data_IF_945064697206
#
_entry.id   IF_945064697206
#
_cell.length_a   1.000
_cell.length_b   1.000
_cell.length_c   1.000
_cell.angle_alpha   90.00
_cell.angle_beta   90.00
_cell.angle_gamma   90.00
#
_symmetry.space_group_name_H-M   'P 1'
#
loop_
_entity.id
_entity.type
_entity.pdbx_description
1 polymer ?
#
# COMPACT_ATOMS: atom_id res chain seq x y z
N UNK A 1 13.01 -22.25 0.76
CA UNK A 1 12.41 -20.94 0.12
C UNK A 1 12.51 -20.26 -0.92
N UNK A 2 12.07 -19.42 -1.97
CA UNK A 2 12.54 -19.19 -2.71
C UNK A 2 12.82 -18.03 -1.95
N UNK A 3 13.77 -17.09 -2.99
CA UNK A 3 14.10 -15.62 -2.48
C UNK A 3 12.82 -14.96 -3.77
N UNK A 4 12.56 -13.84 -3.47
CA UNK A 4 11.51 -13.12 -3.88
C UNK A 4 12.94 -12.23 -4.50
N UNK A 5 12.62 -11.71 -5.91
CA UNK A 5 13.25 -10.92 -6.20
C UNK A 5 13.04 -9.71 -6.35
N UNK A 6 12.58 -9.36 -5.03
CA UNK A 6 12.15 -7.81 -4.84
C UNK A 6 14.04 -6.64 -4.87
N UNK A 7 13.36 -5.64 -5.15
CA UNK A 7 14.48 -4.65 -5.27
C UNK A 7 14.64 -4.31 -3.80
N UNK A 8 15.92 -3.42 -3.72
CA UNK A 8 16.24 -3.12 -2.13
C UNK A 8 15.39 -2.25 -2.02
N UNK A 9 15.24 -2.03 -0.59
CA UNK A 9 14.55 -1.06 -0.39
C UNK A 9 15.00 0.31 -0.90
N UNK A 10 16.41 0.58 -0.84
CA UNK A 10 16.53 1.81 -1.37
C UNK A 10 16.28 2.60 -2.50
N UNK A 11 16.17 1.82 -3.24
CA UNK A 11 16.05 1.40 -4.64
C UNK A 11 14.46 1.98 -4.80
N UNK A 12 13.76 1.83 -4.11
CA UNK A 12 12.16 1.61 -3.73
C UNK A 12 12.01 3.30 -3.32
N UNK A 13 12.64 4.29 -2.55
CA UNK A 13 12.83 5.08 -1.78
C UNK A 13 12.20 4.87 -0.30
N UNK A 14 11.89 3.52 -0.09
CA UNK A 14 11.78 3.46 1.46
C UNK A 14 12.97 2.65 2.60
N UNK A 15 12.40 3.03 3.72
CA UNK A 15 12.79 2.03 4.58
C UNK A 15 13.19 0.97 5.08
N UNK A 16 13.57 -0.04 5.60
CA UNK A 16 13.31 -1.30 6.08
C UNK A 16 11.82 -1.75 6.84
N UNK A 17 11.46 -0.83 7.84
CA UNK A 17 10.72 -1.08 8.12
C UNK A 17 9.33 -0.84 6.73
N UNK A 18 9.08 0.36 6.13
CA UNK A 18 8.76 0.28 5.15
C UNK A 18 8.25 -0.85 3.99
N UNK A 19 9.63 -1.70 3.75
CA UNK A 19 9.11 -2.18 2.74
C UNK A 19 9.26 -3.74 3.27
N UNK A 20 9.39 -3.86 4.04
CA UNK A 20 8.61 -5.15 5.07
C UNK A 20 7.49 -5.14 5.17
N UNK A 21 6.90 -4.00 5.81
CA UNK A 21 5.58 -3.74 6.03
C UNK A 21 4.76 -4.05 4.83
N UNK A 22 4.97 -3.48 3.43
CA UNK A 22 4.75 -3.78 2.02
C UNK A 22 4.39 -5.45 1.60
N UNK A 23 5.91 -5.96 1.83
CA UNK A 23 6.09 -7.59 1.42
C UNK A 23 4.86 -8.18 2.54
N UNK A 24 4.69 -7.92 3.85
CA UNK A 24 3.75 -8.51 4.27
C UNK A 24 1.94 -8.49 4.25
N UNK A 25 2.09 -7.41 3.91
CA UNK A 25 0.88 -6.89 2.94
C UNK A 25 0.27 -7.49 2.16
N UNK A 26 1.66 -7.92 1.07
CA UNK A 26 1.56 -8.95 -0.04
C UNK A 26 1.43 -10.22 0.00
N UNK A 27 2.24 -10.91 1.22
CA UNK A 27 1.62 -11.97 1.75
C UNK A 27 0.44 -12.09 2.00
N UNK A 28 0.00 -10.98 2.80
CA UNK A 28 -1.46 -11.27 3.24
C UNK A 28 -2.56 -11.14 2.35
N UNK A 29 -2.44 -10.33 1.40
CA UNK A 29 -2.85 -10.30 -0.29
C UNK A 29 -3.04 -11.41 -1.03
N UNK A 30 -2.13 -12.35 -1.02
CA UNK A 30 -1.51 -13.11 -2.06
C UNK A 30 -2.25 -14.50 -1.19
N UNK A 31 -2.29 -14.54 0.27
CA UNK A 31 -2.74 -15.81 1.02
C UNK A 31 -4.78 -15.50 1.10
N UNK A 32 -4.65 -14.70 0.73
CA UNK A 32 -6.21 -14.30 0.78
C UNK A 32 -6.67 -13.79 1.93
N UNK A 33 -5.99 -13.56 3.06
CA UNK A 33 -6.23 -12.70 4.56
C UNK A 33 -6.85 -11.36 4.03
N UNK A 34 -7.04 -10.81 3.32
CA UNK A 34 -7.92 -9.61 2.69
C UNK A 34 -8.49 -9.65 2.00
N UNK A 35 -9.88 -9.85 2.57
CA UNK A 35 -10.73 -10.25 1.99
C UNK A 35 -11.55 -9.22 0.90
N UNK A 36 -12.57 -9.20 -0.25
CA UNK A 36 -12.74 -8.25 -1.21
C UNK A 36 -13.61 -6.75 -0.36
N UNK A 37 -14.50 -7.33 1.22
CA UNK A 37 -15.27 -5.90 1.99
C UNK A 37 -14.32 -5.99 3.03
N UNK A 38 -12.67 -5.96 2.71
CA UNK A 38 -11.79 -5.43 3.27
C UNK A 38 -10.60 -4.44 2.92
N UNK A 39 -11.27 -4.43 1.41
CA UNK A 39 -10.16 -3.52 0.92
C UNK A 39 -10.77 -2.62 -0.09
N UNK A 40 -10.38 -1.49 -0.25
CA UNK A 40 -10.81 -0.86 -1.64
C UNK A 40 -9.63 0.56 -1.21
N UNK A 41 -9.28 0.66 -2.22
CA UNK A 41 -8.51 1.54 -2.99
C UNK A 41 -9.07 3.15 -2.86
N UNK A 42 -9.94 3.36 -2.77
CA UNK A 42 -11.33 4.69 -2.50
C UNK A 42 -10.67 5.31 -1.16
N UNK A 43 -10.19 4.76 -0.04
CA UNK A 43 -9.73 5.31 0.87
C UNK A 43 -8.34 4.66 1.88
N UNK A 44 -8.00 5.34 2.90
CA UNK A 44 -7.21 4.80 3.72
C UNK A 44 -7.69 4.05 5.01
N UNK A 45 -8.98 4.58 4.84
CA UNK A 45 -9.42 3.60 6.12
C UNK A 45 -11.18 3.73 5.85
N UNK A 46 -11.36 2.40 6.18
CA UNK A 46 -13.00 2.31 6.36
C UNK A 46 -13.30 3.52 7.79
N UNK A 47 -14.66 3.74 7.46
CA UNK A 47 -15.38 4.34 8.80
C UNK A 47 -15.26 3.89 9.96
N UNK A 48 -15.03 2.47 10.35
CA UNK A 48 -14.70 1.46 11.18
C UNK A 48 -13.57 1.79 12.10
N UNK A 49 -12.44 2.40 11.41
CA UNK A 49 -11.05 2.87 11.40
C UNK A 49 -10.17 1.26 11.27
N UNK A 50 -11.04 0.54 10.51
CA UNK A 50 -10.06 -0.82 10.26
C UNK A 50 -9.48 -0.36 8.70
N UNK A 51 -8.08 -0.49 8.45
CA UNK A 51 -7.65 -0.43 7.09
C UNK A 51 -8.39 -0.43 5.68
N UNK A 52 -7.81 0.18 4.64
CA UNK A 52 -8.43 -0.05 3.46
C UNK A 52 -7.73 -0.14 2.13
N UNK A 53 -7.36 0.77 1.62
CA UNK A 53 -6.17 1.05 0.74
C UNK A 53 -4.49 0.05 1.45
N UNK A 54 -4.48 -0.21 0.33
CA UNK A 54 -2.36 -1.03 0.47
C UNK A 54 -2.26 0.69 1.44
N UNK A 55 -1.96 1.89 1.76
CA UNK A 55 -1.52 2.33 2.18
C UNK A 55 -1.83 2.12 3.70
N UNK A 56 -2.82 2.03 3.86
CA UNK A 56 -3.89 2.16 5.51
C UNK A 56 -3.57 0.30 5.34
N UNK A 57 -3.37 -0.81 4.63
CA UNK A 57 -2.98 -1.82 5.66
C UNK A 57 -1.30 -1.72 5.61
N UNK A 58 -0.71 -1.06 4.65
CA UNK A 58 0.73 -0.81 5.28
C UNK A 58 1.07 -0.42 6.46
N UNK A 59 0.37 0.69 6.75
CA UNK A 59 0.09 1.37 8.40
C UNK A 59 -0.23 0.46 8.96
N UNK A 60 -1.07 -0.02 9.00
CA UNK A 60 -2.04 -0.87 10.30
C UNK A 60 -0.50 -1.94 10.57
N UNK A 61 -0.41 -2.71 9.58
CA UNK A 61 1.02 -3.59 9.60
C UNK A 61 2.08 -3.16 10.30
N UNK A 62 2.66 -2.34 10.17
CA UNK A 62 3.82 -1.77 10.86
C UNK A 62 3.91 -1.08 12.11
N UNK A 63 2.14 -0.35 12.38
CA UNK A 63 2.19 0.19 13.57
C UNK A 63 1.43 -0.60 14.70
N UNK A 64 0.09 -1.69 13.85
CA UNK A 64 -0.44 -2.95 14.93
C UNK A 64 -1.76 -2.14 14.96
N UNK A 65 -2.10 -0.91 14.75
CA UNK A 65 -3.27 -0.45 14.86
C UNK A 65 -3.75 0.58 13.51
N UNK A 66 -5.32 0.94 13.71
CA UNK A 66 -5.85 1.23 12.55
C UNK A 66 -5.22 2.73 12.40
N UNK A 67 -5.22 3.42 10.52
CA UNK A 67 -4.75 4.75 10.63
C UNK A 67 -5.60 5.75 11.22
N UNK A 68 -4.45 6.77 11.90
CA UNK A 68 -5.40 7.70 12.87
C UNK A 68 -4.50 8.56 13.05
N UNK A 69 -4.88 9.88 14.19
CA UNK A 69 -3.64 10.97 14.74
C UNK A 69 -2.93 10.31 15.55
N UNK A 70 -1.15 10.55 14.84
CA UNK A 70 -0.67 9.80 15.78
C UNK A 70 0.06 11.44 16.36
N UNK A 71 0.50 10.83 17.98
CA UNK A 71 0.79 11.66 18.98
C UNK A 71 2.29 11.76 18.14
N UNK A 72 2.86 10.98 18.33
CA UNK A 72 4.11 10.85 17.49
C UNK A 72 4.63 11.23 15.88
N UNK A 73 5.43 11.51 15.74
CA UNK A 73 5.71 11.23 14.22
C UNK A 73 5.92 9.96 14.02
N UNK A 74 4.87 9.97 12.93
CA UNK A 74 4.91 8.20 12.01
C UNK A 74 6.90 8.06 11.94
N UNK A 75 6.37 6.33 12.12
CA UNK A 75 7.86 5.74 11.90
C UNK A 75 8.10 5.58 10.19
N UNK A 76 6.87 5.82 9.35
CA UNK A 76 7.28 5.60 8.06
C UNK A 76 5.83 6.43 7.17
N UNK A 77 6.68 6.49 5.90
CA UNK A 77 5.32 7.39 5.29
C UNK A 77 3.91 7.30 5.41
N UNK A 78 3.70 5.95 5.52
CA UNK A 78 2.17 5.44 5.40
C UNK A 78 1.91 5.78 6.79
N UNK A 79 2.16 6.24 7.74
CA UNK A 79 1.89 6.55 8.78
C UNK A 79 1.54 8.16 9.12
N UNK A 80 0.45 8.34 9.83
CA UNK A 80 -0.40 9.93 9.50
C UNK A 80 0.32 10.32 9.83
N UNK A 81 0.16 11.96 9.28
CA UNK A 81 0.27 13.54 9.72
C UNK A 81 -0.72 13.66 9.62
N UNK A 82 -1.10 14.99 9.74
CA UNK A 82 -2.05 15.66 10.47
C UNK A 82 -3.60 15.48 9.40
N UNK A 83 -3.51 15.67 8.20
CA UNK A 83 -4.28 15.36 6.66
C UNK A 83 -4.23 14.12 6.03
N UNK A 84 -3.85 12.94 7.12
CA UNK A 84 -3.50 11.77 6.00
C UNK A 84 -2.46 11.24 6.15
N UNK A 85 -2.25 10.06 5.32
CA UNK A 85 -0.61 9.66 5.13
C UNK A 85 0.40 10.86 4.39
N UNK A 86 1.48 10.52 4.83
CA UNK A 86 2.90 11.47 4.25
C UNK A 86 3.31 11.89 2.63
N UNK A 87 2.17 11.78 2.01
CA UNK A 87 1.80 11.91 0.67
C UNK A 87 3.17 12.87 0.29
N UNK A 88 3.59 14.08 0.49
CA UNK A 88 4.67 14.59 0.08
C UNK A 88 6.14 13.69 0.75
N UNK A 89 5.86 13.47 1.29
CA UNK A 89 7.19 12.76 1.64
C UNK A 89 7.27 11.26 0.53
N UNK A 90 6.70 10.58 0.10
CA UNK A 90 6.53 9.88 -0.77
C UNK A 90 7.38 10.03 -2.22
N UNK A 91 8.53 8.65 -2.54
CA UNK A 91 8.55 8.91 -4.11
C UNK A 91 7.35 8.77 -5.10
N UNK A 92 7.68 9.47 -6.31
CA UNK A 92 6.54 9.30 -7.00
C UNK A 92 6.25 7.80 -7.41
N UNK A 93 7.06 6.80 -7.78
CA UNK A 93 6.34 5.47 -7.74
C UNK A 93 5.79 5.36 -6.38
N UNK A 94 6.19 5.68 -5.08
CA UNK A 94 5.49 4.68 -4.27
C UNK A 94 3.86 5.83 -4.42
N UNK A 95 3.57 6.90 -4.73
CA UNK A 95 2.45 7.86 -5.27
C UNK A 95 1.44 6.77 -5.84
N UNK A 96 1.97 6.48 -7.17
CA UNK A 96 1.77 5.65 -8.15
C UNK A 96 1.00 4.01 -7.84
N UNK A 97 2.15 3.57 -6.78
CA UNK A 97 1.36 2.24 -6.30
C UNK A 97 0.30 2.53 -5.69
N UNK A 98 0.32 3.48 -4.84
CA UNK A 98 -1.29 4.17 -3.86
C UNK A 98 -2.25 4.84 -4.50
N UNK A 99 -2.29 4.99 -5.70
CA UNK A 99 -3.18 5.69 -6.72
C UNK A 99 -3.50 6.90 -6.49
N UNK A 100 -2.40 7.76 -5.68
CA UNK A 100 -2.68 9.24 -5.34
C UNK A 100 -2.33 9.90 -6.43
N UNK A 101 -3.67 10.68 -6.70
CA UNK A 101 -4.10 12.03 -7.66
C UNK A 101 -4.31 11.10 -8.42
N UNK A 102 -5.10 10.22 -8.35
CA UNK A 102 -5.52 9.57 -9.85
C UNK A 102 -7.41 10.20 -9.17
N UNK A 103 -8.08 10.48 -10.84
CA UNK A 103 -9.71 10.61 -10.70
C UNK A 103 -10.22 9.91 -10.12
N UNK A 104 -11.57 10.40 -9.36
CA UNK A 104 -12.38 8.68 -8.88
C UNK A 104 -12.86 8.43 -9.94
N UNK A 105 -12.57 8.15 -10.95
CA UNK A 105 -13.49 7.13 -11.73
C UNK A 105 -12.13 6.15 -12.40
N UNK A 106 -10.77 6.62 -11.98
CA UNK A 106 -9.80 5.60 -11.95
C UNK A 106 -9.47 4.27 -11.74
N UNK A 107 -9.99 3.22 -12.70
CA UNK A 107 -9.70 2.05 -12.19
C UNK A 107 -9.22 1.34 -11.37
N UNK A 108 -8.15 1.94 -10.86
CA UNK A 108 -7.35 1.55 -9.59
C UNK A 108 -8.28 1.68 -8.42
N UNK A 109 -9.77 2.83 -8.17
CA UNK A 109 -10.12 2.47 -7.05
C UNK A 109 -10.82 1.24 -7.09
N UNK A 110 -11.05 0.78 -8.23
CA UNK A 110 -11.90 -0.43 -8.07
C UNK A 110 -10.96 -1.66 -8.18
N UNK A 111 -10.11 -1.88 -7.66
CA UNK A 111 -8.81 -2.93 -7.58
C UNK A 111 -9.54 -3.82 -6.48
N UNK A 112 -9.31 -4.67 -6.88
CA UNK A 112 -10.02 -6.31 -5.91
C UNK A 112 -8.30 -6.37 -5.03
N UNK A 113 -8.59 -7.40 -3.97
CA UNK A 113 -7.16 -7.88 -3.57
C UNK A 113 -6.54 -8.11 -4.57
N UNK A 114 -7.14 -9.18 -5.24
CA UNK A 114 -5.84 -9.78 -6.17
C UNK A 114 -4.95 -9.12 -7.12
N UNK A 115 -5.74 -8.33 -7.57
CA UNK A 115 -5.18 -7.18 -8.69
C UNK A 115 -4.28 -6.21 -8.14
N UNK A 116 -4.56 -5.76 -6.22
CA UNK A 116 -3.91 -5.03 -5.80
C UNK A 116 -2.59 -5.65 -5.25
N UNK A 117 -2.89 -7.12 -5.22
CA UNK A 117 -1.11 -8.43 -4.81
C UNK A 117 -0.94 -7.94 -6.44
N UNK A 118 -1.17 -8.21 -7.34
CA UNK A 118 -0.01 -7.90 -8.66
C UNK A 118 0.54 -6.69 -8.44
N UNK A 119 -0.01 -5.76 -8.54
CA UNK A 119 0.78 -4.53 -8.46
C UNK A 119 1.72 -3.69 -7.85
N UNK A 120 1.10 -4.96 -6.29
CA UNK A 120 2.31 -4.28 -5.39
C UNK A 120 3.48 -5.24 -5.52
N UNK A 121 3.07 -6.68 -6.02
CA UNK A 121 4.02 -7.70 -6.11
C UNK A 121 5.60 -6.60 -7.19
N UNK A 122 4.45 -6.51 -8.72
CA UNK A 122 5.04 -5.50 -9.34
C UNK A 122 6.13 -4.50 -9.09
N UNK A 123 5.36 -3.91 -7.96
CA UNK A 123 5.88 -2.69 -7.95
C UNK A 123 7.62 -2.92 -6.74
N UNK A 124 7.26 -4.35 -6.23
CA UNK A 124 8.07 -4.79 -5.21
C UNK A 124 9.51 -5.41 -6.32
N UNK A 125 9.39 -6.05 -7.16
CA UNK A 125 10.55 -6.13 -8.29
C UNK A 125 10.56 -5.54 -9.42
N UNK A 126 9.99 -4.97 -9.95
CA UNK A 126 10.56 -3.59 -10.59
C UNK A 126 10.52 -2.60 -10.40
N UNK A 127 9.91 -1.65 -9.32
CA UNK A 127 9.88 -0.44 -9.08
C UNK A 127 8.83 0.01 -9.65
N UNK A 128 7.69 -0.35 -10.00
CA UNK A 128 6.77 -0.06 -10.43
C UNK A 128 5.38 -0.60 -10.65
N UNK A 129 4.36 0.17 -10.46
CA UNK A 129 3.11 -1.06 -9.69
C UNK A 129 2.23 -1.11 -10.87
N UNK A 130 2.47 -1.04 -12.37
CA UNK A 130 2.16 -1.29 -13.52
C UNK A 130 0.48 -1.64 -13.56
N UNK A 131 0.06 -0.75 -12.72
CA UNK A 131 -1.72 -0.63 -12.52
C UNK A 131 -2.87 -1.00 -14.38
N UNK A 132 -2.09 -0.66 -15.00
CA UNK A 132 -2.59 -0.99 -16.33
C UNK A 132 -2.79 -2.90 -16.48
N UNK A 133 -1.43 -3.13 -16.15
CA UNK A 133 -1.38 -4.92 -16.55
C UNK A 133 -1.81 -5.47 -15.28
N UNK A 134 -2.36 -4.78 -13.77
CA UNK A 134 -3.11 -5.62 -12.98
C UNK A 134 -4.28 -5.68 -13.33
N UNK A 135 -4.96 -4.37 -13.55
CA UNK A 135 -6.14 -4.39 -13.64
C UNK A 135 -6.78 -5.17 -15.02
N UNK A 136 -5.88 -5.38 -16.23
CA UNK A 136 -6.21 -6.36 -17.23
C UNK A 136 -6.63 -7.80 -16.60
N UNK A 137 -6.00 -8.32 -15.40
CA UNK A 137 -6.45 -9.50 -15.16
C UNK A 137 -8.20 -9.88 -14.91
#
# INVERSE_FOLDING_TARGET
MLANNFLPPSTLGLSDVEFESLVKVLGMLERGEIGDDQFTMRRVQHPCRTPACLCGWANHVSTGRAFQLEEKPGLTIFSKSTYGPRWRAMPRRVLELFGYGGRPTDPVYLATPSQAATALRSFLTHGEARWAEALAD
#
